data_IF_042245439622
#
_entry.id   IF_042245439622
#
_cell.length_a   1.000
_cell.length_b   1.000
_cell.length_c   1.000
_cell.angle_alpha   90.00
_cell.angle_beta   90.00
_cell.angle_gamma   90.00
#
_symmetry.space_group_name_H-M   'P 1'
#
loop_
_entity.id
_entity.type
_entity.pdbx_description
1 polymer ?
#
# COMPACT_ATOMS: atom_id res chain seq x y z
N UNK A 1 9.80 -11.73 21.09
CA UNK A 1 10.92 -12.37 20.17
C UNK A 1 10.52 -11.17 18.83
N UNK A 2 11.11 -10.06 18.83
CA UNK A 2 11.00 -9.22 17.67
C UNK A 2 11.37 -9.98 15.78
N UNK A 3 9.90 -10.19 15.07
CA UNK A 3 10.60 -11.00 14.09
C UNK A 3 10.98 -9.58 13.39
N UNK A 4 11.96 -9.42 12.15
CA UNK A 4 12.73 -8.70 11.40
C UNK A 4 11.81 -8.46 10.13
N UNK A 5 10.89 -7.32 10.21
CA UNK A 5 10.21 -6.83 9.28
C UNK A 5 11.39 -6.31 8.07
N UNK A 6 11.51 -7.19 7.16
CA UNK A 6 12.52 -7.09 6.35
C UNK A 6 11.83 -5.86 5.11
N UNK A 7 12.75 -4.89 4.69
CA UNK A 7 12.09 -3.99 4.10
C UNK A 7 12.00 -4.37 2.17
N UNK A 8 10.88 -4.67 1.87
CA UNK A 8 10.58 -4.18 0.46
C UNK A 8 9.47 -3.51 0.32
N UNK A 9 10.05 -2.24 -0.65
CA UNK A 9 8.82 -1.78 -1.76
C UNK A 9 7.49 -1.64 -1.41
N UNK A 10 6.67 -0.84 -1.03
CA UNK A 10 5.11 -0.76 -0.35
C UNK A 10 4.37 -1.96 -1.71
N UNK A 11 4.46 -2.62 -1.19
CA UNK A 11 3.28 -2.96 -2.48
C UNK A 11 1.89 -3.89 -1.73
N UNK A 12 0.97 -3.65 -2.85
CA UNK A 12 -0.99 -3.84 -1.93
C UNK A 12 -0.88 -4.85 -1.18
N UNK A 13 0.15 -5.88 -1.67
CA UNK A 13 0.10 -7.21 -0.79
C UNK A 13 0.83 -6.84 0.96
N UNK A 14 1.27 -5.88 0.99
CA UNK A 14 1.60 -5.41 2.22
C UNK A 14 0.81 -4.80 3.34
N UNK A 15 -0.33 -3.82 2.23
CA UNK A 15 -1.49 -3.12 3.33
C UNK A 15 -2.61 -4.03 3.16
N UNK A 16 -2.49 -5.17 3.12
CA UNK A 16 -3.95 -5.91 2.99
C UNK A 16 -3.39 -7.13 3.89
N UNK A 17 -2.11 -7.52 4.17
CA UNK A 17 -1.68 -7.82 5.42
C UNK A 17 -1.98 -7.59 6.73
N UNK A 18 -1.60 -6.34 6.47
CA UNK A 18 -1.61 -5.60 7.91
C UNK A 18 -3.52 -5.23 8.35
N UNK A 19 -4.36 -5.37 7.25
CA UNK A 19 -5.60 -5.54 7.60
C UNK A 19 -6.01 -6.67 8.42
N UNK A 20 -5.36 -7.55 7.41
CA UNK A 20 -5.65 -9.03 8.28
C UNK A 20 -4.73 -9.29 10.18
N UNK A 21 -3.89 -9.14 10.23
CA UNK A 21 -3.17 -9.20 11.02
C UNK A 21 -3.84 -8.45 12.52
N UNK A 22 -4.31 -7.21 12.06
CA UNK A 22 -4.66 -6.17 13.39
C UNK A 22 -6.12 -6.51 13.66
N UNK A 23 -6.95 -6.13 12.40
CA UNK A 23 -8.80 -6.28 12.87
C UNK A 23 -9.53 -7.87 13.28
N UNK A 24 -8.46 -8.38 12.13
CA UNK A 24 -8.94 -9.93 12.55
C UNK A 24 -8.26 -11.21 12.83
N UNK A 25 -7.00 -11.07 13.41
CA UNK A 25 -6.09 -11.95 13.98
C UNK A 25 -5.96 -11.22 15.34
N UNK A 26 -5.81 -10.14 15.62
CA UNK A 26 -5.67 -9.40 16.86
C UNK A 26 -4.03 -9.60 16.97
N UNK A 27 -3.86 -9.47 18.25
CA UNK A 27 -1.98 -9.06 18.81
C UNK A 27 -1.16 -10.42 18.99
N UNK A 28 -2.26 -11.08 19.69
CA UNK A 28 -2.36 -12.51 20.46
C UNK A 28 -2.70 -13.63 20.38
N UNK A 29 -2.56 -14.93 20.04
CA UNK A 29 -3.20 -16.19 20.16
C UNK A 29 -4.29 -16.38 21.36
N UNK A 30 -6.04 -16.65 20.26
CA UNK A 30 -6.63 -16.64 21.09
C UNK A 30 -7.57 -15.55 21.07
N UNK A 31 -6.97 -14.56 19.78
CA UNK A 31 -8.01 -12.98 19.89
C UNK A 31 -8.56 -13.25 18.15
N UNK A 32 -7.82 -14.03 17.91
CA UNK A 32 -8.81 -14.80 16.07
C UNK A 32 -10.05 -14.78 15.74
N UNK A 33 -10.50 -13.63 15.16
CA UNK A 33 -12.05 -13.62 14.86
C UNK A 33 -12.43 -14.22 13.26
N UNK A 34 -11.15 -15.15 12.64
CA UNK A 34 -11.25 -15.91 11.46
C UNK A 34 -10.85 -17.32 12.07
N UNK A 35 -11.67 -18.08 11.33
CA UNK A 35 -11.57 -19.55 11.34
C UNK A 35 -9.54 -20.13 10.86
N UNK A 36 -9.03 -20.77 10.73
CA UNK A 36 -8.00 -21.43 10.12
C UNK A 36 -8.70 -22.09 8.73
N UNK A 37 -7.53 -22.02 7.71
CA UNK A 37 -7.73 -22.62 6.61
C UNK A 37 -7.86 -23.79 6.46
N UNK A 38 -8.26 -24.77 6.45
CA UNK A 38 -8.24 -25.87 6.14
C UNK A 38 -7.51 -26.60 4.65
N UNK A 39 -6.21 -26.72 5.11
CA UNK A 39 -5.34 -27.11 4.03
C UNK A 39 -5.30 -27.84 3.29
N UNK A 40 -6.15 -29.35 3.53
CA UNK A 40 -6.33 -30.55 2.51
C UNK A 40 -7.11 -30.01 2.29
N UNK A 41 -8.41 -28.92 1.58
CA UNK A 41 -8.71 -28.58 0.71
C UNK A 41 -8.22 -27.88 -0.20
N UNK A 42 -6.99 -27.31 0.55
CA UNK A 42 -6.06 -26.12 -0.72
C UNK A 42 -4.90 -26.94 -1.16
N UNK A 43 -5.07 -28.16 -2.10
CA UNK A 43 -3.21 -28.83 -2.04
C UNK A 43 -2.98 -28.25 -2.91
N UNK A 44 -3.58 -27.27 -4.30
CA UNK A 44 -2.50 -26.23 -4.69
C UNK A 44 -2.02 -25.45 -4.56
N UNK A 45 -2.02 -24.86 -2.44
CA UNK A 45 -1.29 -24.07 -2.20
C UNK A 45 0.17 -24.60 -2.43
N UNK A 46 0.64 -25.52 -2.66
CA UNK A 46 1.86 -26.55 -2.53
C UNK A 46 2.51 -25.83 -3.63
N UNK A 47 1.54 -25.32 -4.58
CA UNK A 47 2.34 -24.95 -6.01
C UNK A 47 2.68 -23.94 -5.87
N UNK A 48 2.25 -22.72 -5.09
CA UNK A 48 2.43 -21.20 -4.86
C UNK A 48 4.04 -21.08 -4.63
N UNK A 49 4.87 -19.68 -5.34
CA UNK A 49 6.42 -19.84 -5.21
C UNK A 49 6.69 -19.71 -3.83
N UNK A 50 8.12 -20.16 -3.87
CA UNK A 50 8.36 -20.13 -2.44
C UNK A 50 8.48 -18.69 -1.75
N UNK A 51 8.27 -17.45 -2.22
CA UNK A 51 8.11 -16.00 -1.48
C UNK A 51 6.34 -16.19 -1.54
N UNK A 52 5.56 -16.82 -2.36
CA UNK A 52 4.31 -15.95 -1.96
C UNK A 52 4.06 -17.53 -1.04
N UNK A 53 4.55 -18.51 -0.62
CA UNK A 53 4.20 -19.19 0.73
C UNK A 53 4.43 -18.51 2.03
N UNK A 54 5.62 -17.97 2.00
CA UNK A 54 5.94 -17.22 2.60
C UNK A 54 5.63 -16.05 3.52
N UNK A 55 5.03 -15.28 2.66
CA UNK A 55 3.74 -13.96 2.69
C UNK A 55 2.63 -14.93 3.43
N UNK A 56 2.31 -16.24 3.69
CA UNK A 56 0.99 -16.70 4.57
C UNK A 56 1.23 -16.35 5.83
N UNK A 57 -0.42 -15.37 6.19
CA UNK A 57 -0.36 -15.43 7.54
C UNK A 57 -0.88 -16.81 7.81
N UNK A 58 0.04 -16.89 9.37
CA UNK A 58 0.00 -17.95 9.94
C UNK A 58 -0.19 -17.46 11.39
N UNK A 59 -0.49 -17.77 12.61
CA UNK A 59 -0.63 -18.02 13.96
C UNK A 59 -0.50 -19.34 14.60
N UNK A 60 0.32 -20.00 15.79
CA UNK A 60 -0.38 -21.48 16.08
C UNK A 60 -0.06 -22.39 15.89
N UNK A 61 0.78 -22.31 14.35
CA UNK A 61 0.64 -23.64 13.38
C UNK A 61 -0.96 -23.19 12.65
N UNK A 62 -1.68 -22.29 12.70
CA UNK A 62 -2.44 -22.59 11.96
C UNK A 62 -2.18 -21.49 10.52
N UNK A 63 -2.80 -21.77 9.63
CA UNK A 63 -2.74 -20.67 7.99
C UNK A 63 -4.07 -20.28 8.21
N UNK A 64 -4.41 -18.65 7.98
CA UNK A 64 -5.37 -18.09 8.37
C UNK A 64 -4.98 -17.22 6.87
N UNK A 65 -4.53 -16.96 5.83
CA UNK A 65 -4.33 -16.78 5.16
C UNK A 65 -3.48 -16.70 3.64
N UNK A 66 -3.69 -17.12 2.80
CA UNK A 66 -2.52 -17.09 1.48
C UNK A 66 -2.71 -16.04 0.42
N UNK A 67 -1.46 -15.56 0.13
CA UNK A 67 -1.76 -14.58 -1.28
C UNK A 67 -2.34 -15.35 -2.55
N UNK A 68 -3.51 -14.52 -3.04
CA UNK A 68 -3.95 -15.02 -4.61
C UNK A 68 -3.68 -14.03 -5.48
N UNK A 69 -2.89 -12.80 -4.78
CA UNK A 69 -2.67 -11.50 -6.38
C UNK A 69 -1.73 -10.63 -5.64
N UNK A 70 -1.13 -10.48 -5.99
CA UNK A 70 0.18 -9.11 -5.56
C UNK A 70 0.35 -8.55 -6.83
N UNK A 71 0.50 -6.69 -6.61
CA UNK A 71 0.92 -5.92 -7.41
C UNK A 71 1.59 -4.82 -7.00
N UNK A 72 2.10 -3.68 -7.55
CA UNK A 72 2.82 -2.84 -7.15
C UNK A 72 1.37 -1.31 -7.11
N UNK A 73 1.30 -0.95 -6.38
CA UNK A 73 1.08 0.77 -6.42
C UNK A 73 1.47 1.26 -7.30
N UNK A 74 1.72 2.00 -8.59
CA UNK A 74 2.74 2.90 -8.96
C UNK A 74 1.80 4.51 -9.33
N UNK A 75 2.66 5.21 -10.14
CA UNK A 75 1.95 6.42 -10.66
C UNK A 75 1.85 6.73 -11.90
N UNK A 76 0.48 6.75 -12.41
CA UNK A 76 0.05 6.22 -14.05
C UNK A 76 0.04 8.13 -14.16
N UNK A 77 0.26 8.56 -15.32
CA UNK A 77 0.75 10.03 -16.02
C UNK A 77 0.56 9.91 -17.50
N UNK A 78 0.01 10.51 -18.40
CA UNK A 78 0.30 11.38 -19.80
C UNK A 78 1.32 11.72 -20.32
N UNK A 79 1.84 10.83 -20.40
CA UNK A 79 3.34 10.93 -21.56
C UNK A 79 3.06 11.88 -22.10
N UNK A 80 2.09 12.61 -22.92
CA UNK A 80 2.23 13.78 -24.05
C UNK A 80 1.91 15.26 -22.90
N UNK A 81 1.93 14.71 -21.51
CA UNK A 81 1.84 16.16 -20.87
C UNK A 81 3.08 16.39 -19.26
N UNK A 82 4.36 14.83 -19.83
CA UNK A 82 4.84 14.97 -18.42
C UNK A 82 5.87 13.84 -19.00
N UNK A 83 7.19 15.06 -19.30
CA UNK A 83 7.99 13.91 -20.16
C UNK A 83 8.63 13.08 -19.37
N UNK A 84 9.44 12.02 -20.34
CA UNK A 84 9.64 10.54 -19.58
C UNK A 84 11.34 10.87 -18.79
N UNK A 85 11.16 11.68 -17.57
CA UNK A 85 12.41 11.73 -16.51
C UNK A 85 12.58 10.54 -15.89
N UNK A 86 13.89 9.95 -15.69
CA UNK A 86 13.85 8.93 -14.87
C UNK A 86 13.76 8.90 -13.33
N UNK A 87 13.87 10.19 -12.73
CA UNK A 87 13.76 11.03 -11.14
C UNK A 87 12.05 10.84 -11.50
N UNK A 88 10.93 11.19 -12.27
CA UNK A 88 9.26 11.02 -12.06
C UNK A 88 9.02 9.73 -11.83
N UNK A 89 9.78 8.74 -12.40
CA UNK A 89 9.85 7.50 -12.26
C UNK A 89 10.04 6.65 -10.90
N UNK A 90 10.90 7.40 -10.20
CA UNK A 90 11.70 7.09 -9.33
C UNK A 90 10.97 7.66 -7.75
N UNK A 91 10.36 8.71 -8.08
CA UNK A 91 9.47 9.19 -6.87
C UNK A 91 8.07 9.77 -6.93
N UNK A 92 7.56 8.90 -5.89
CA UNK A 92 6.34 9.94 -5.49
C UNK A 92 5.85 11.39 -5.22
N UNK A 93 6.90 12.32 -5.43
CA UNK A 93 7.26 13.80 -5.32
C UNK A 93 6.08 14.35 -6.45
N UNK A 94 6.02 13.58 -7.66
CA UNK A 94 5.55 14.05 -9.12
C UNK A 94 4.12 14.76 -8.34
N UNK A 95 3.25 13.70 -7.54
CA UNK A 95 2.14 14.14 -7.23
C UNK A 95 2.15 15.26 -6.26
N UNK A 96 2.71 15.58 -5.76
CA UNK A 96 2.81 17.01 -4.72
C UNK A 96 3.37 18.07 -5.33
N UNK A 97 4.39 18.09 -6.60
CA UNK A 97 4.70 19.51 -7.05
C UNK A 97 3.70 20.38 -7.62
N UNK A 98 3.76 21.79 -7.78
CA UNK A 98 2.65 22.63 -7.30
C UNK A 98 2.48 23.04 -9.32
N UNK A 99 3.79 22.47 -9.53
CA UNK A 99 3.54 23.10 -11.34
C UNK A 99 2.54 21.93 -11.73
N UNK A 100 1.82 20.99 -11.38
CA UNK A 100 0.80 20.00 -11.70
C UNK A 100 -0.67 20.01 -10.83
N UNK A 101 -0.21 21.68 -10.20
CA UNK A 101 -1.74 21.85 -9.64
C UNK A 101 -3.21 21.60 -10.41
N UNK A 102 -3.93 21.47 -9.53
CA UNK A 102 -5.80 20.82 -10.10
C UNK A 102 -5.11 19.55 -11.16
N UNK A 103 -4.58 19.19 -11.45
CA UNK A 103 -4.08 17.76 -13.03
C UNK A 103 -4.09 16.81 -11.83
N UNK A 104 -3.53 16.77 -10.76
CA UNK A 104 -3.17 15.02 -10.06
C UNK A 104 -4.22 14.52 -9.28
N UNK A 105 -4.61 13.20 -9.72
CA UNK A 105 -5.68 12.39 -8.60
C UNK A 105 -4.87 11.39 -8.39
N UNK A 106 -5.23 12.01 -6.62
CA UNK A 106 -4.84 10.71 -5.95
C UNK A 106 -5.98 9.92 -4.95
N UNK A 107 -5.72 8.23 -4.52
CA UNK A 107 -6.56 7.43 -4.66
C UNK A 107 -7.72 8.00 -3.23
N UNK A 108 -8.47 7.70 -2.54
CA UNK A 108 -9.34 7.57 -1.85
C UNK A 108 -9.23 6.60 -0.72
N UNK A 109 -7.77 6.60 -0.22
CA UNK A 109 -7.50 5.36 0.33
C UNK A 109 -6.67 6.26 1.27
N UNK A 110 -7.18 6.23 2.99
CA UNK A 110 -6.40 6.76 3.78
C UNK A 110 -4.54 6.23 3.76
N UNK A 111 -4.71 4.74 3.90
CA UNK A 111 -3.55 4.05 4.26
C UNK A 111 -2.45 4.19 2.64
N UNK A 112 -2.94 4.27 1.72
CA UNK A 112 -1.97 4.77 0.79
C UNK A 112 -1.28 5.79 0.47
N UNK A 113 -2.62 6.88 0.56
CA UNK A 113 -2.44 8.70 0.67
C UNK A 113 -1.80 8.62 1.30
N UNK A 114 -1.32 8.17 2.54
CA UNK A 114 -0.56 8.99 3.81
C UNK A 114 0.65 8.25 3.79
N UNK A 115 1.17 6.84 3.14
CA UNK A 115 2.27 6.11 2.58
C UNK A 115 2.72 7.16 1.59
N UNK A 116 1.93 7.12 0.53
CA UNK A 116 2.90 8.31 -0.36
C UNK A 116 2.93 9.42 -0.05
N UNK A 117 2.38 10.05 0.99
CA UNK A 117 2.94 11.28 1.09
C UNK A 117 4.14 11.38 2.25
N UNK A 118 4.53 10.35 2.74
CA UNK A 118 5.69 10.29 3.36
C UNK A 118 6.78 9.83 2.82
N UNK A 119 6.49 8.67 1.36
CA UNK A 119 7.37 8.63 0.25
C UNK A 119 7.74 9.98 -0.49
N UNK A 120 6.61 10.77 -0.59
CA UNK A 120 7.33 12.03 -1.67
C UNK A 120 8.21 12.60 -0.34
N UNK A 121 7.98 12.59 1.23
CA UNK A 121 8.76 13.59 2.08
C UNK A 121 10.26 12.58 2.20
N UNK A 122 10.59 11.68 1.40
CA UNK A 122 11.46 10.53 1.37
C UNK A 122 11.87 10.03 2.92
N UNK A 123 10.55 9.47 3.50
CA UNK A 123 10.88 8.83 4.81
C UNK A 123 11.30 7.70 4.40
N UNK A 124 11.79 6.64 5.06
CA UNK A 124 11.97 5.23 4.92
C UNK A 124 10.73 3.71 4.81
N UNK A 125 9.93 4.45 5.90
CA UNK A 125 9.38 3.49 7.01
C UNK A 125 7.73 4.07 6.34
N UNK A 126 6.87 4.06 5.18
CA UNK A 126 6.10 4.91 5.03
C UNK A 126 5.00 4.36 5.49
N UNK A 127 4.83 3.08 6.21
CA UNK A 127 3.50 2.37 6.19
C UNK A 127 3.97 2.36 8.07
N UNK A 128 5.03 2.31 9.02
CA UNK A 128 5.04 2.47 10.38
C UNK A 128 5.91 3.80 10.79
N UNK A 129 4.81 4.13 10.98
CA UNK A 129 5.25 6.08 11.59
C UNK A 129 4.27 6.22 13.04
N UNK A 130 5.41 6.74 13.73
CA UNK A 130 5.17 7.37 15.70
C UNK A 130 3.87 8.58 15.01
N UNK A 131 3.21 8.70 15.94
CA UNK A 131 1.74 9.90 16.02
C UNK A 131 2.44 11.44 15.18
N UNK A 132 3.78 11.31 15.81
CA UNK A 132 4.19 12.77 15.60
C UNK A 132 4.73 13.13 13.62
N UNK A 133 4.86 11.94 13.37
CA UNK A 133 5.18 11.84 11.96
C UNK A 133 4.06 11.86 10.93
N UNK A 134 3.14 11.05 11.65
CA UNK A 134 1.34 11.06 11.07
C UNK A 134 0.72 12.70 11.07
N UNK A 135 1.24 12.90 12.07
CA UNK A 135 0.73 14.52 12.24
C UNK A 135 1.58 15.30 11.13
N UNK A 136 3.17 15.31 11.02
CA UNK A 136 3.46 15.74 10.14
C UNK A 136 3.41 15.43 8.92
N UNK A 137 2.65 14.24 8.22
CA UNK A 137 2.22 13.79 6.71
C UNK A 137 0.95 14.68 6.83
N UNK A 138 -0.43 14.42 7.89
CA UNK A 138 -1.24 15.10 7.06
C UNK A 138 -1.30 16.40 7.43
N UNK A 139 -0.47 17.06 7.77
CA UNK A 139 -0.40 19.18 7.54
C UNK A 139 0.39 18.94 5.67
N UNK A 140 1.42 17.83 5.43
CA UNK A 140 1.92 17.83 4.22
C UNK A 140 0.53 17.84 3.25
N UNK A 141 -0.38 16.56 3.35
CA UNK A 141 -1.40 16.45 3.00
C UNK A 141 -2.66 17.77 2.73
N UNK A 142 -2.83 18.29 3.56
CA UNK A 142 -3.24 19.15 3.64
C UNK A 142 -2.66 20.57 3.10
N UNK A 143 -1.54 21.11 3.11
CA UNK A 143 -1.00 22.18 2.70
C UNK A 143 -0.78 21.58 0.91
N UNK A 144 -0.65 20.70 0.77
CA UNK A 144 -0.74 19.73 -1.06
C UNK A 144 -2.45 19.82 -1.79
N UNK A 145 -3.59 19.76 -1.06
CA UNK A 145 -4.89 19.86 -1.40
C UNK A 145 -4.62 20.11 -2.58
N UNK A 146 -4.32 21.86 -2.59
CA UNK A 146 -4.70 22.37 -4.41
C UNK A 146 -4.38 21.70 -5.35
N UNK A 147 -3.10 21.08 -5.20
CA UNK A 147 -2.71 19.68 -6.19
C UNK A 147 -3.77 18.59 -6.76
N UNK A 148 -4.42 18.52 -5.64
CA UNK A 148 -5.53 16.99 -6.22
C UNK A 148 -6.76 18.04 -6.86
N UNK A 149 -7.02 17.50 -8.10
CA UNK A 149 -8.38 17.61 -9.04
C UNK A 149 -9.67 16.85 -8.29
N UNK A 150 -9.66 15.44 -7.79
CA UNK A 150 -10.13 15.03 -7.25
C UNK A 150 -9.38 13.49 -6.56
N UNK A 151 -10.16 12.91 -5.63
CA UNK A 151 -9.65 11.69 -4.91
C UNK A 151 -10.26 10.53 -5.46
N UNK A 152 -9.91 9.07 -6.37
CA UNK A 152 -10.85 8.41 -7.08
C UNK A 152 -10.89 7.12 -6.19
N UNK A 153 -11.57 6.81 -6.10
CA UNK A 153 -12.11 5.47 -5.90
C UNK A 153 -12.00 3.89 -6.57
N UNK A 154 -12.26 4.01 -7.44
CA UNK A 154 -12.28 2.86 -8.91
C UNK A 154 -10.66 3.45 -9.71
N UNK A 155 -10.84 1.82 -9.85
CA UNK A 155 -9.47 1.92 -11.12
C UNK A 155 -10.18 2.70 -12.92
N UNK A 156 -11.06 1.91 -12.75
CA UNK A 156 -11.49 2.76 -14.17
C UNK A 156 -11.86 4.26 -13.97
N UNK A 157 -12.06 4.95 -13.00
CA UNK A 157 -12.30 6.14 -12.59
C UNK A 157 -10.64 6.62 -13.09
N UNK A 158 -9.76 6.20 -12.36
CA UNK A 158 -8.55 6.43 -12.42
C UNK A 158 -8.09 6.48 -13.82
N UNK A 159 -8.25 5.44 -14.53
CA UNK A 159 -8.21 5.27 -16.04
C UNK A 159 -8.69 6.23 -17.06
N UNK A 160 -9.86 6.63 -16.82
CA UNK A 160 -10.92 7.94 -17.86
C UNK A 160 -10.30 8.93 -17.46
N UNK A 161 -9.74 9.42 -15.93
CA UNK A 161 -8.69 10.26 -16.07
C UNK A 161 -7.32 11.21 -16.47
N UNK A 162 -7.05 10.22 -17.27
CA UNK A 162 -5.58 9.98 -17.78
C UNK A 162 -5.89 10.46 -19.25
N UNK A 163 -7.20 10.72 -20.03
CA UNK A 163 -7.53 10.91 -21.16
C UNK A 163 -7.46 12.59 -21.34
#
# INVERSE_FOLDING_TARGET
>A
MRADRRIGGGSAAQANADYMLGPLLGKQDGQELAMGLDMAKIPNAAKLLPLFQRESIQRAGKTYAMPILWGYDSVMYNRKKIPEDASLMQSRKVLFEDKYAGRVALRDDVHQSIAAASMAMGHKKPFDMDAKELGDEAKYLIAKKKNFRTLWTQFGEAADMLG
#
